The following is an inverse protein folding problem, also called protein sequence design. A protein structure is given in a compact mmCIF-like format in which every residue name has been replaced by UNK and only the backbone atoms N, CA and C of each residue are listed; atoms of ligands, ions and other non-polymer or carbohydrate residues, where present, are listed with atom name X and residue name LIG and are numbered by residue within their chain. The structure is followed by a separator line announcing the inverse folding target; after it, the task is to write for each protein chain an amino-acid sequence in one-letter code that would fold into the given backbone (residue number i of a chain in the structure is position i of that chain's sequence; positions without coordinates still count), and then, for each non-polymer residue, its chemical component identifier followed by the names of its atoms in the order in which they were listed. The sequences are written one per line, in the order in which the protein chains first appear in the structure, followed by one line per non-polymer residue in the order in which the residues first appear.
data_IF_507189772011
#
_entry.id   IF_507189772011
#
_cell.length_a   1.000
_cell.length_b   1.000
_cell.length_c   1.000
_cell.angle_alpha   90.00
_cell.angle_beta   90.00
_cell.angle_gamma   90.00
#
_symmetry.space_group_name_H-M   'P 1'
#
loop_
_entity.id
_entity.type
_entity.pdbx_description
1 polymer ?
#
# COMPACT_ATOMS: atom_id res chain seq x y z
N UNK A 1 19.16 1.00 -37.42
CA UNK A 1 20.34 1.49 -36.18
C UNK A 1 21.32 0.48 -36.03
N UNK A 2 22.45 1.02 -36.77
CA UNK A 2 23.69 0.08 -36.66
C UNK A 2 24.09 -0.49 -35.58
N UNK A 3 25.09 -1.74 -35.12
CA UNK A 3 25.02 -2.33 -34.25
C UNK A 3 26.25 -1.79 -33.45
N UNK A 4 27.00 -0.59 -34.64
CA UNK A 4 28.33 0.09 -33.77
C UNK A 4 27.77 1.32 -32.94
N UNK A 5 26.48 2.01 -33.07
CA UNK A 5 25.37 2.94 -32.03
C UNK A 5 25.41 2.47 -30.58
N UNK A 6 25.22 0.69 -30.78
CA UNK A 6 25.22 -0.09 -29.16
C UNK A 6 26.46 -0.13 -28.67
N UNK A 7 27.20 -0.82 -29.40
CA UNK A 7 28.40 -0.76 -28.54
C UNK A 7 29.02 0.30 -28.27
N UNK A 8 29.22 1.79 -28.68
CA UNK A 8 29.62 2.92 -28.80
C UNK A 8 28.65 3.19 -26.95
N UNK A 9 27.55 3.21 -27.07
CA UNK A 9 26.93 3.72 -25.88
C UNK A 9 26.81 2.51 -24.65
N UNK A 10 27.43 1.19 -25.35
CA UNK A 10 27.82 0.33 -24.18
C UNK A 10 28.85 0.98 -23.68
N UNK A 11 30.26 1.04 -24.42
CA UNK A 11 30.98 1.55 -23.86
C UNK A 11 31.32 2.39 -23.14
N UNK A 12 30.11 3.65 -23.50
CA UNK A 12 30.25 4.98 -22.82
C UNK A 12 30.00 5.01 -21.04
N UNK A 13 28.42 3.48 -21.24
CA UNK A 13 28.38 3.30 -19.84
C UNK A 13 29.48 2.78 -18.87
N UNK A 14 30.37 1.80 -19.72
CA UNK A 14 31.10 1.37 -18.78
C UNK A 14 32.23 2.03 -18.37
N UNK A 15 32.84 3.31 -19.45
CA UNK A 15 33.12 3.85 -18.96
C UNK A 15 33.67 5.06 -18.69
N UNK A 16 32.40 5.62 -17.93
CA UNK A 16 32.01 6.39 -16.84
C UNK A 16 32.25 5.96 -16.07
N UNK A 17 33.49 6.56 -14.96
CA UNK A 17 33.67 6.14 -13.85
C UNK A 17 32.55 5.58 -12.91
N UNK A 18 31.87 4.45 -12.25
CA UNK A 18 30.43 4.84 -11.18
C UNK A 18 31.26 5.33 -10.25
N UNK A 19 31.03 6.75 -10.04
CA UNK A 19 31.64 7.03 -8.43
C UNK A 19 30.92 6.05 -7.50
N UNK A 20 31.51 5.32 -6.96
CA UNK A 20 31.24 4.41 -5.76
C UNK A 20 30.42 4.78 -4.90
N UNK A 21 30.31 6.25 -4.80
CA UNK A 21 29.69 7.15 -4.32
C UNK A 21 27.86 6.95 -4.54
N UNK A 22 27.59 7.05 -5.63
CA UNK A 22 26.65 7.32 -6.44
C UNK A 22 25.67 5.56 -6.68
N UNK A 23 26.80 4.91 -6.89
CA UNK A 23 26.36 3.15 -6.78
C UNK A 23 25.82 2.43 -5.48
N UNK A 24 26.68 3.14 -4.51
CA UNK A 24 26.59 2.68 -2.90
C UNK A 24 25.00 3.61 -2.46
N UNK A 25 25.07 5.10 -2.41
CA UNK A 25 24.02 5.34 -2.48
C UNK A 25 22.58 4.61 -3.14
N UNK A 26 22.40 4.11 -4.69
CA UNK A 26 21.45 3.17 -5.05
C UNK A 26 21.32 1.89 -4.50
N UNK A 27 22.05 1.49 -3.57
CA UNK A 27 22.16 0.12 -3.48
C UNK A 27 21.52 0.07 -1.71
N UNK A 28 21.88 1.61 -0.58
CA UNK A 28 21.40 1.79 0.12
C UNK A 28 19.90 2.25 -0.26
N UNK A 29 19.80 2.92 -0.80
CA UNK A 29 18.15 3.30 -1.30
C UNK A 29 17.04 1.84 -1.29
N UNK A 30 18.00 0.52 -2.19
CA UNK A 30 17.08 -0.11 -2.47
C UNK A 30 17.15 -1.35 -0.89
N UNK A 31 17.71 -0.93 -0.23
CA UNK A 31 17.99 -1.84 1.01
C UNK A 31 16.95 -1.18 1.86
N UNK A 32 16.49 -0.27 1.45
CA UNK A 32 15.62 1.10 2.71
C UNK A 32 14.47 0.76 2.24
N UNK A 33 14.04 0.49 1.03
CA UNK A 33 12.89 0.07 0.33
C UNK A 33 12.44 -1.05 0.32
N UNK A 34 13.33 -2.22 0.27
CA UNK A 34 13.10 -3.85 1.18
C UNK A 34 12.83 -3.37 2.33
N UNK A 35 13.58 -2.79 3.44
CA UNK A 35 12.89 -3.44 4.87
C UNK A 35 11.85 -2.33 5.07
N UNK A 36 11.46 -1.28 4.35
CA UNK A 36 10.45 -0.34 4.68
C UNK A 36 8.71 -1.49 4.09
N UNK A 37 9.27 -2.30 3.11
CA UNK A 37 8.32 -3.09 2.12
C UNK A 37 7.72 -4.65 3.15
N UNK A 38 8.78 -5.01 3.93
CA UNK A 38 9.11 -6.28 4.96
C UNK A 38 7.98 -5.59 6.04
N UNK A 39 8.68 -4.42 7.21
CA UNK A 39 8.19 -3.98 7.87
C UNK A 39 7.02 -3.33 7.76
N UNK A 40 6.31 -3.02 7.06
CA UNK A 40 4.95 -2.87 6.50
C UNK A 40 4.42 -4.06 6.44
N UNK A 41 4.20 -5.11 5.70
CA UNK A 41 3.52 -7.02 5.71
C UNK A 41 3.71 -6.70 7.42
N UNK A 42 4.96 -7.22 8.14
CA UNK A 42 4.94 -7.26 9.18
C UNK A 42 3.88 -6.82 10.19
N UNK A 43 3.71 -5.33 10.55
CA UNK A 43 2.56 -4.08 11.13
C UNK A 43 1.50 -5.10 10.51
N UNK A 44 1.07 -5.25 9.32
CA UNK A 44 -0.22 -5.13 8.80
C UNK A 44 -1.01 -6.20 9.26
N UNK A 45 0.34 -7.46 9.22
CA UNK A 45 0.12 -8.88 9.64
C UNK A 45 -0.40 -8.85 11.55
N UNK A 46 0.55 -8.05 11.93
CA UNK A 46 0.22 -8.03 13.43
C UNK A 46 -1.12 -7.05 13.66
N UNK A 47 -1.69 -6.04 12.85
CA UNK A 47 -2.94 -5.46 13.27
C UNK A 47 -4.25 -6.69 12.73
N UNK A 48 -3.80 -7.24 11.24
CA UNK A 48 -5.21 -8.61 11.28
C UNK A 48 -4.99 -9.54 12.18
N UNK A 49 -4.44 -9.99 13.07
CA UNK A 49 -3.99 -10.84 13.68
C UNK A 49 -4.60 -10.36 15.40
N UNK A 50 -4.25 -9.33 15.20
CA UNK A 50 -4.90 -8.59 16.67
C UNK A 50 -6.58 -8.30 16.44
N UNK A 51 -7.04 -7.62 15.05
CA UNK A 51 -8.45 -7.61 14.76
C UNK A 51 -9.32 -8.83 15.30
N UNK A 52 -8.53 -10.08 14.61
CA UNK A 52 -8.89 -11.02 14.84
C UNK A 52 -8.80 -12.09 15.96
N UNK A 53 -8.12 -11.61 17.22
CA UNK A 53 -8.40 -11.86 18.27
C UNK A 53 -9.53 -11.26 19.05
N UNK A 54 -9.52 -10.45 18.50
CA UNK A 54 -11.06 -9.07 18.99
C UNK A 54 -12.18 -9.70 18.90
N UNK A 55 -12.22 -10.08 17.84
CA UNK A 55 -13.50 -11.11 16.60
C UNK A 55 -13.88 -12.70 17.67
N UNK A 56 -12.79 -13.32 17.55
CA UNK A 56 -13.04 -14.17 18.61
C UNK A 56 -13.44 -14.17 19.69
N UNK A 57 -12.83 -13.21 20.15
CA UNK A 57 -13.34 -12.83 21.74
C UNK A 57 -14.45 -12.23 21.92
N UNK A 58 -14.61 -11.56 21.20
CA UNK A 58 -16.29 -10.59 20.92
C UNK A 58 -17.37 -11.91 20.24
N UNK A 59 -17.19 -13.02 19.95
CA UNK A 59 -18.39 -13.99 19.49
C UNK A 59 -17.93 -15.06 20.83
N UNK A 60 -17.15 -15.14 21.58
CA UNK A 60 -16.74 -15.96 23.14
C UNK A 60 -17.76 -15.27 24.33
N UNK A 61 -17.31 -13.83 24.49
CA UNK A 61 -18.40 -12.95 25.38
C UNK A 61 -19.53 -12.54 24.32
N UNK A 62 -20.76 -12.20 25.33
CA UNK A 62 -22.20 -11.76 25.08
C UNK A 62 -22.10 -10.45 24.80
N UNK A 63 -21.15 -9.98 23.62
CA UNK A 63 -21.21 -8.31 23.37
C UNK A 63 -22.64 -8.42 21.70
N UNK A 64 -22.58 -7.18 21.97
CA UNK A 64 -24.15 -6.77 20.95
C UNK A 64 -23.72 -7.30 19.57
N UNK A 65 -24.75 -7.55 18.81
CA UNK A 65 -24.58 -8.87 17.69
C UNK A 65 -24.64 -7.79 16.68
N UNK A 66 -24.70 -6.18 16.66
CA UNK A 66 -24.00 -5.24 15.80
C UNK A 66 -22.22 -4.96 16.03
N UNK A 67 -21.49 -4.89 17.13
CA UNK A 67 -20.62 -4.89 17.53
C UNK A 67 -19.76 -6.34 17.06
N UNK A 68 -20.42 -7.38 16.84
CA UNK A 68 -20.02 -8.89 16.56
C UNK A 68 -20.04 -8.39 14.98
N UNK A 69 -20.74 -8.40 14.18
CA UNK A 69 -20.87 -7.59 12.89
C UNK A 69 -19.71 -6.83 12.30
N UNK A 70 -19.79 -5.97 13.29
CA UNK A 70 -18.58 -4.58 13.14
C UNK A 70 -17.10 -5.33 12.90
N UNK A 71 -16.86 -6.47 13.64
CA UNK A 71 -15.56 -6.91 13.83
C UNK A 71 -15.36 -7.97 13.00
N UNK A 72 -16.91 -8.91 12.60
CA UNK A 72 -16.56 -9.44 11.43
C UNK A 72 -16.14 -9.10 10.11
N UNK A 73 -16.55 -7.68 9.63
CA UNK A 73 -16.85 -7.23 8.48
C UNK A 73 -14.90 -6.57 8.49
N UNK A 74 -14.48 -5.95 9.79
CA UNK A 74 -13.12 -5.91 9.79
C UNK A 74 -12.37 -7.19 9.78
N UNK A 75 -12.24 -8.05 9.95
CA UNK A 75 -11.88 -9.64 9.53
C UNK A 75 -11.88 -9.61 8.47
N UNK A 76 -12.95 -10.03 8.08
CA UNK A 76 -13.17 -10.49 6.52
C UNK A 76 -12.56 -9.08 5.46
N UNK A 77 -13.37 -8.09 5.29
CA UNK A 77 -12.69 -6.51 4.74
C UNK A 77 -11.32 -6.88 4.96
N UNK A 78 -10.85 -6.61 6.38
CA UNK A 78 -9.14 -5.96 6.28
C UNK A 78 -8.58 -7.39 5.76
N UNK A 79 -8.40 -8.72 5.76
CA UNK A 79 -8.19 -10.32 5.61
C UNK A 79 -7.95 -9.95 3.98
N UNK A 80 -9.28 -9.38 2.93
CA UNK A 80 -9.22 -9.52 1.73
C UNK A 80 -8.64 -8.68 1.43
N UNK A 81 -8.08 -7.57 1.93
CA UNK A 81 -7.52 -6.29 1.37
C UNK A 81 -6.08 -6.13 1.65
N UNK A 82 -5.67 -7.32 2.76
CA UNK A 82 -4.33 -7.43 3.21
C UNK A 82 -3.71 -8.79 1.85
N UNK A 83 -4.80 -9.41 1.57
CA UNK A 83 -4.14 -10.78 0.33
C UNK A 83 -3.94 -9.58 -0.50
N UNK A 84 -4.56 -8.61 -1.00
CA UNK A 84 -4.84 -7.82 -2.47
C UNK A 84 -3.09 -7.21 -2.44
N UNK A 85 -3.20 -6.33 -1.35
CA UNK A 85 -1.62 -5.79 -1.08
C UNK A 85 -0.61 -6.33 -0.60
N UNK A 86 -0.21 -7.40 -0.13
CA UNK A 86 0.43 -8.16 0.27
C UNK A 86 0.72 -9.27 -1.07
N UNK A 87 -0.21 -9.44 -2.08
CA UNK A 87 -0.10 -9.91 -3.44
C UNK A 87 0.88 -8.96 -4.25
N UNK A 88 0.46 -7.73 -4.21
CA UNK A 88 1.35 -6.63 -4.68
C UNK A 88 2.67 -6.36 -4.22
N UNK A 89 3.23 -6.43 -3.02
CA UNK A 89 3.87 -6.04 -2.66
C UNK A 89 5.12 -7.23 -2.62
N UNK A 90 4.67 -8.79 -2.72
CA UNK A 90 5.04 -9.96 -2.76
C UNK A 90 6.15 -9.87 -4.70
N UNK A 91 5.05 -9.22 -5.45
CA UNK A 91 5.95 -8.53 -6.96
C UNK A 91 6.52 -8.08 -6.65
N UNK A 92 6.42 -7.19 -5.92
CA UNK A 92 7.80 -5.66 -6.17
C UNK A 92 8.85 -6.17 -5.65
N UNK A 93 8.97 -7.46 -4.38
CA UNK A 93 10.11 -7.92 -3.99
C UNK A 93 10.57 -8.65 -4.75
N UNK A 94 9.72 -9.37 -5.20
CA UNK A 94 10.54 -10.79 -6.67
C UNK A 94 11.27 -9.62 -7.43
N UNK A 95 10.77 -8.58 -8.16
CA UNK A 95 11.49 -8.02 -8.86
C UNK A 95 12.53 -7.26 -8.32
N UNK A 96 12.57 -6.99 -7.13
CA UNK A 96 13.91 -6.41 -6.24
C UNK A 96 15.10 -7.33 -6.31
N UNK A 97 14.47 -8.96 -6.10
CA UNK A 97 15.42 -9.82 -5.63
C UNK A 97 15.92 -10.68 -6.74
N UNK A 98 15.20 -10.57 -7.81
CA UNK A 98 15.31 -11.37 -9.43
C UNK A 98 17.09 -10.12 -10.07
N UNK A 99 16.48 -8.90 -10.26
CA UNK A 99 17.31 -8.34 -11.18
C UNK A 99 18.28 -7.53 -10.49
N UNK A 100 20.10 -7.62 -10.95
CA UNK A 100 20.74 -6.66 -10.85
C UNK A 100 20.25 -5.57 -11.42
N UNK A 101 20.91 -4.58 -10.11
CA UNK A 101 21.26 -2.93 -10.59
C UNK A 101 21.16 -2.43 -12.40
N UNK A 102 21.88 -3.86 -13.14
CA UNK A 102 21.92 -3.26 -14.03
C UNK A 102 20.99 -3.34 -15.34
N UNK A 103 19.54 -3.57 -14.71
CA UNK A 103 18.38 -4.01 -15.56
C UNK A 103 17.66 -3.26 -14.88
N UNK A 104 16.65 -1.60 -14.79
CA UNK A 104 16.59 -1.16 -16.08
C UNK A 104 15.43 0.10 -15.98
N UNK A 105 15.24 1.04 -16.73
CA UNK A 105 14.42 2.17 -16.07
C UNK A 105 12.87 1.56 -16.30
N UNK A 106 12.90 -0.03 -17.14
CA UNK A 106 11.53 -0.30 -17.33
C UNK A 106 10.90 -1.22 -15.58
N UNK A 107 12.41 -1.26 -15.08
CA UNK A 107 11.80 -1.96 -13.62
C UNK A 107 11.39 -0.88 -12.88
N UNK A 108 11.83 -0.38 -12.57
CA UNK A 108 11.44 1.09 -11.94
C UNK A 108 9.94 1.96 -12.26
N UNK A 109 9.63 1.75 -13.23
CA UNK A 109 8.16 2.32 -14.22
C UNK A 109 7.51 0.74 -13.31
N UNK A 110 7.97 -0.32 -13.64
CA UNK A 110 6.86 -1.41 -12.95
C UNK A 110 6.59 -1.44 -11.45
N UNK A 111 7.88 -0.90 -11.03
CA UNK A 111 7.20 -0.65 -9.57
C UNK A 111 6.73 0.60 -9.39
N UNK A 112 6.66 1.28 -9.67
CA UNK A 112 5.73 2.85 -9.57
C UNK A 112 4.58 2.40 -9.96
N UNK A 113 4.37 1.68 -11.23
CA UNK A 113 2.88 0.97 -11.22
C UNK A 113 2.23 0.09 -10.42
N UNK A 114 3.35 -0.47 -9.70
CA UNK A 114 2.52 -1.45 -8.72
C UNK A 114 2.11 -0.63 -7.31
N UNK A 115 2.78 0.35 -6.93
CA UNK A 115 2.46 1.20 -6.37
C UNK A 115 1.57 1.96 -6.33
N UNK A 116 1.45 2.44 -7.93
CA UNK A 116 0.45 3.26 -7.95
C UNK A 116 -1.43 2.45 -8.04
N UNK A 117 -1.08 1.08 -8.44
CA UNK A 117 -2.09 0.34 -8.22
C UNK A 117 -2.07 0.41 -6.65
N UNK A 118 -1.23 0.06 -5.92
CA UNK A 118 -1.66 -0.17 -4.22
C UNK A 118 -2.35 0.79 -3.46
N UNK A 119 -2.10 2.52 -4.04
CA UNK A 119 -2.76 3.66 -3.85
C UNK A 119 -4.33 3.43 -4.58
N UNK A 120 -4.31 3.21 -5.20
CA UNK A 120 -5.78 2.76 -5.96
C UNK A 120 -6.23 2.18 -5.25
N UNK A 121 -6.07 1.09 -5.08
CA UNK A 121 -6.23 -0.36 -4.02
C UNK A 121 -6.92 0.10 -2.90
N UNK A 122 -5.85 1.03 -1.65
CA UNK A 122 -6.26 1.64 -0.78
C UNK A 122 -7.42 2.49 -0.89
N UNK A 123 -7.32 3.83 -1.85
CA UNK A 123 -8.52 4.70 -2.29
C UNK A 123 -9.79 4.04 -2.33
N UNK A 124 -10.09 3.54 -3.21
CA UNK A 124 -11.21 2.46 -3.36
C UNK A 124 -11.34 1.68 -2.33
N UNK A 125 -10.77 0.93 -1.11
CA UNK A 125 -10.87 0.04 0.13
C UNK A 125 -11.85 0.91 0.88
N UNK A 126 -11.20 2.59 1.02
CA UNK A 126 -11.41 3.21 2.11
C UNK A 126 -12.48 3.78 1.50
N UNK A 127 -12.71 4.75 0.73
CA UNK A 127 -14.50 4.64 0.04
C UNK A 127 -15.08 3.52 0.38
N UNK A 128 -15.21 2.34 0.12
CA UNK A 128 -16.24 0.97 0.74
C UNK A 128 -16.30 1.56 1.79
N UNK A 129 -14.98 1.33 3.16
CA UNK A 129 -15.59 0.81 4.17
C UNK A 129 -15.98 2.37 4.59
N UNK A 130 -15.53 3.96 4.49
CA UNK A 130 -16.38 5.11 4.47
C UNK A 130 -17.95 4.70 4.48
N UNK A 131 -18.27 4.52 2.78
CA UNK A 131 -19.87 4.10 2.77
C UNK A 131 -20.64 2.62 3.40
N UNK A 132 -19.75 1.93 4.46
CA UNK A 132 -20.13 0.93 5.27
C UNK A 132 -20.54 1.64 6.69
N UNK A 133 -19.54 2.34 6.49
CA UNK A 133 -19.57 3.11 8.52
C UNK A 133 -20.67 4.08 8.18
N UNK A 134 -20.94 4.80 6.92
CA UNK A 134 -22.38 5.80 6.98
C UNK A 134 -23.83 5.28 7.07
N UNK A 135 -23.73 3.69 6.78
CA UNK A 135 -24.74 2.80 6.55
C UNK A 135 -24.90 3.04 7.98
N UNK A 136 -23.81 1.89 9.10
CA UNK A 136 -23.33 1.67 10.18
C UNK A 136 -23.88 2.52 10.98
N UNK A 137 -23.69 3.90 10.79
CA UNK A 137 -24.02 5.30 11.94
C UNK A 137 -25.15 5.93 11.42
N UNK A 138 -26.19 5.32 10.38
CA UNK A 138 -27.34 5.69 9.83
C UNK A 138 -28.26 4.82 11.07
N UNK A 139 -28.33 3.69 11.13
CA UNK A 139 -28.90 2.69 12.02
C UNK A 139 -29.50 3.33 13.48
N UNK A 140 -28.20 3.27 14.41
CA UNK A 140 -28.26 4.28 15.62
C UNK A 140 -29.35 5.74 15.53
N UNK A 141 -28.99 6.11 14.60
CA UNK A 141 -30.07 7.79 14.25
C UNK A 141 -31.48 7.18 14.11
N UNK A 142 -31.92 6.06 13.61
CA UNK A 142 -33.42 6.03 13.53
C UNK A 142 -33.34 5.30 14.62
N UNK A 143 -32.84 4.97 15.30
CA UNK A 143 -33.33 4.23 16.83
C UNK A 143 -33.08 5.27 17.88
N UNK A 144 -32.66 6.11 17.68
CA UNK A 144 -32.87 7.56 18.53
C UNK A 144 -31.51 7.20 19.53
N UNK A 145 -30.63 6.99 19.61
CA UNK A 145 -29.21 6.54 20.48
C UNK A 145 -28.11 7.45 19.69
N UNK A 146 -27.74 8.81 20.26
CA UNK A 146 -26.60 9.62 19.80
C UNK A 146 -25.85 9.45 20.38
N UNK A 147 -24.62 8.33 20.26
CA UNK A 147 -23.45 8.44 20.55
C UNK A 147 -22.45 8.73 18.95
N UNK A 148 -22.95 9.68 18.39
CA UNK A 148 -22.20 9.97 16.98
C UNK A 148 -20.47 10.58 17.02
N UNK A 149 -20.16 11.01 18.54
CA UNK A 149 -18.55 11.50 18.48
C UNK A 149 -17.90 9.85 18.25
N UNK A 150 -18.04 9.07 18.04
CA UNK A 150 -17.14 7.98 17.73
C UNK A 150 -17.23 7.92 16.18
N UNK A 151 -18.07 7.74 15.66
CA UNK A 151 -18.71 7.54 14.25
C UNK A 151 -17.74 8.71 13.83
N UNK A 152 -17.70 9.82 14.05
CA UNK A 152 -17.37 11.43 13.56
C UNK A 152 -15.72 11.38 13.50
N UNK A 153 -15.22 11.20 14.75
CA UNK A 153 -13.81 10.42 14.76
C UNK A 153 -13.43 9.70 13.80
N UNK A 154 -13.83 8.56 13.24
CA UNK A 154 -13.52 7.46 12.06
C UNK A 154 -13.63 7.77 11.18
N UNK A 155 -14.90 8.89 10.74
CA UNK A 155 -14.91 9.06 9.66
C UNK A 155 -14.38 10.50 9.29
N UNK A 156 -13.99 11.63 10.04
CA UNK A 156 -12.76 11.92 9.74
C UNK A 156 -11.19 11.54 9.72
N UNK A 157 -11.15 10.75 10.39
CA UNK A 157 -9.47 10.14 10.04
C UNK A 157 -9.36 9.36 8.93
N UNK A 158 -10.27 8.11 8.54
CA UNK A 158 -10.79 8.08 7.22
C UNK A 158 -10.35 8.56 6.25
N UNK A 159 -11.21 9.99 6.10
CA UNK A 159 -11.10 11.12 5.10
C UNK A 159 -10.10 11.66 4.63
N UNK A 160 -9.14 11.91 5.88
CA UNK A 160 -7.70 12.49 6.13
C UNK A 160 -6.91 11.43 5.41
N UNK A 161 -7.19 10.07 5.65
CA UNK A 161 -6.26 8.70 4.91
C UNK A 161 -6.67 9.34 3.32
N UNK A 162 -7.45 9.25 2.82
CA UNK A 162 -7.75 9.41 1.32
C UNK A 162 -7.12 10.20 0.83
N UNK A 163 -7.29 11.38 1.28
CA UNK A 163 -6.40 12.77 1.58
C UNK A 163 -4.82 12.09 0.96
N UNK A 164 -3.75 11.54 2.25
CA UNK A 164 -2.75 11.12 2.23
C UNK A 164 -2.63 10.10 0.95
N UNK A 165 -3.69 9.38 0.73
CA UNK A 165 -3.51 8.49 -0.32
C UNK A 165 -3.16 8.76 -2.04
N UNK A 166 -4.45 9.86 -1.80
CA UNK A 166 -4.24 10.57 -2.96
C UNK A 166 -3.12 11.30 -3.67
N UNK A 167 -2.42 12.16 -2.39
CA UNK A 167 -1.99 12.73 -2.39
C UNK A 167 -0.36 11.88 -3.19
N UNK A 168 -0.32 10.48 -2.45
CA UNK A 168 0.67 9.88 -2.92
C UNK A 168 0.86 9.06 -3.96
N UNK A 169 -0.44 8.67 -4.12
CA UNK A 169 -0.79 8.14 -5.62
C UNK A 169 0.12 9.65 -6.85
N UNK A 170 -0.84 10.55 -7.05
CA UNK A 170 -0.33 11.24 -8.05
C UNK A 170 1.17 11.88 -7.69
N UNK A 171 2.07 11.67 -6.33
CA UNK A 171 3.47 12.11 -6.42
C UNK A 171 3.96 10.62 -7.50
N UNK A 172 3.34 9.65 -7.38
CA UNK A 172 3.99 8.07 -7.89
C UNK A 172 3.49 8.39 -9.40
N UNK A 173 2.50 9.01 -9.78
CA UNK A 173 2.00 8.80 -11.20
C UNK A 173 3.10 10.29 -11.93
N UNK A 174 3.50 11.49 -11.14
CA UNK A 174 4.12 12.19 -12.01
C UNK A 174 5.27 11.63 -12.04
N UNK A 175 6.02 11.26 -10.88
CA UNK A 175 7.53 9.99 -11.19
C UNK A 175 7.12 9.44 -12.46
N UNK A 176 6.18 8.35 -12.79
CA UNK A 176 6.54 7.59 -13.44
C UNK A 176 6.17 8.67 -14.97
N UNK A 177 5.52 9.53 -15.18
CA UNK A 177 5.03 10.43 -16.22
C UNK A 177 6.44 10.69 -17.23
N UNK A 178 7.61 11.53 -15.49
CA UNK A 178 8.83 12.09 -16.42
C UNK A 178 10.44 10.77 -16.20
N UNK A 179 9.42 9.57 -15.90
CA UNK A 179 10.50 8.54 -16.06
C UNK A 179 10.22 7.74 -17.80
N UNK A 180 8.72 8.20 -18.37
CA UNK A 180 8.23 7.93 -19.71
C UNK A 180 8.24 8.68 -20.62
N UNK A 181 8.48 9.58 -20.34
CA UNK A 181 8.66 10.86 -21.31
C UNK A 181 10.29 11.04 -21.55
#
# INVERSE_FOLDING_TARGET
MDNHDFSDLAQLWQSTPTSSLALERCIQRHKKQRFRLWFSIVIETLILLLVSVWFVRAILESVPLVTQLWLGFGCFWGGSMYIMVNKSRAASLGIIKTQQLSAGLKVHQQLLREEIFRWDLSIKATLLFVLVLLLYALTPYLVGSVEMVKGVIGLTALLMGIGVFTFKKRQAEQVLKTLSE
#
